data_IF_606833272512
#
_entry.id   IF_606833272512
#
_cell.length_a   1.000
_cell.length_b   1.000
_cell.length_c   1.000
_cell.angle_alpha   90.00
_cell.angle_beta   90.00
_cell.angle_gamma   90.00
#
_symmetry.space_group_name_H-M   'P 1'
#
loop_
_entity.id
_entity.type
_entity.pdbx_description
1 polymer ?
#
# COMPACT_ATOMS: atom_id res chain seq x y z
N UNK A 1 -15.47 -47.01 -37.28
CA UNK A 1 -14.58 -47.51 -35.78
C UNK A 1 -13.87 -46.37 -36.06
N UNK A 2 -13.96 -44.70 -36.00
CA UNK A 2 -14.05 -44.32 -34.53
C UNK A 2 -12.63 -42.96 -34.56
N UNK A 3 -13.24 -42.16 -34.93
CA UNK A 3 -12.07 -40.84 -34.88
C UNK A 3 -11.69 -40.66 -33.64
N UNK A 4 -10.64 -40.28 -33.11
CA UNK A 4 -10.13 -40.11 -31.97
C UNK A 4 -10.22 -38.95 -31.76
N UNK A 5 -10.86 -37.75 -31.38
CA UNK A 5 -10.74 -36.47 -31.29
C UNK A 5 -10.11 -36.04 -30.01
N UNK A 6 -9.21 -35.63 -30.03
CA UNK A 6 -8.08 -34.88 -29.18
C UNK A 6 -8.58 -33.54 -28.67
N UNK A 7 -9.30 -33.60 -27.52
CA UNK A 7 -9.80 -32.55 -26.84
C UNK A 7 -8.98 -31.59 -26.10
N UNK A 8 -8.05 -30.96 -26.85
CA UNK A 8 -6.92 -30.30 -25.92
C UNK A 8 -7.82 -29.14 -25.22
N UNK A 9 -7.80 -29.60 -23.33
CA UNK A 9 -8.86 -28.71 -22.68
C UNK A 9 -7.62 -27.44 -22.22
N UNK A 10 -7.40 -26.14 -23.46
CA UNK A 10 -6.82 -24.92 -22.72
C UNK A 10 -7.46 -24.58 -20.82
N UNK A 11 -6.55 -25.29 -20.17
CA UNK A 11 -6.56 -24.89 -18.52
C UNK A 11 -6.64 -23.06 -18.71
N UNK A 12 -7.24 -22.32 -19.04
CA UNK A 12 -7.15 -20.91 -18.37
C UNK A 12 -6.34 -20.97 -16.63
N UNK A 13 -4.78 -20.49 -16.72
CA UNK A 13 -4.53 -21.01 -15.53
C UNK A 13 -5.35 -19.01 -15.37
N UNK A 14 -6.27 -19.28 -14.17
CA UNK A 14 -6.60 -17.75 -13.73
C UNK A 14 -5.28 -17.47 -12.84
N UNK A 15 -4.66 -16.46 -13.86
CA UNK A 15 -3.68 -15.59 -12.76
C UNK A 15 -4.37 -14.66 -11.69
N UNK A 16 -4.48 -15.35 -10.91
CA UNK A 16 -5.01 -14.15 -9.42
C UNK A 16 -3.86 -13.64 -9.55
N UNK A 17 -4.07 -12.63 -9.72
CA UNK A 17 -3.51 -10.91 -9.49
C UNK A 17 -3.36 -10.99 -8.08
N UNK A 18 -2.52 -11.62 -7.87
CA UNK A 18 -2.31 -11.75 -6.35
C UNK A 18 -1.51 -10.76 -5.82
N UNK A 19 -1.87 -10.32 -4.58
CA UNK A 19 -1.50 -8.76 -3.66
C UNK A 19 -0.26 -8.97 -3.57
N UNK A 20 -0.21 -7.48 -2.80
CA UNK A 20 1.32 -7.49 -1.93
C UNK A 20 0.57 -7.53 -0.29
N UNK A 21 1.41 -8.62 0.05
CA UNK A 21 1.70 -8.64 1.68
C UNK A 21 2.44 -7.98 1.95
N UNK A 22 2.23 -7.22 3.03
CA UNK A 22 3.17 -6.15 3.57
C UNK A 22 2.91 -6.54 4.98
N UNK A 23 4.46 -6.83 5.85
CA UNK A 23 4.66 -7.55 6.88
C UNK A 23 4.51 -6.44 8.23
N UNK A 24 4.78 -5.21 7.39
CA UNK A 24 5.02 -3.94 8.65
C UNK A 24 6.40 -3.91 9.00
N UNK A 25 7.26 -4.26 8.58
CA UNK A 25 8.78 -3.75 8.53
C UNK A 25 8.98 -2.26 8.29
N UNK A 26 9.94 -2.04 9.44
CA UNK A 26 10.42 -0.62 9.29
C UNK A 26 11.39 -0.57 8.19
N UNK A 27 10.71 1.07 7.14
CA UNK A 27 11.33 1.12 5.73
C UNK A 27 10.96 0.35 4.48
N UNK A 28 10.31 -0.81 4.48
CA UNK A 28 9.14 -1.55 3.51
C UNK A 28 8.34 -0.32 2.68
N UNK A 29 8.55 -0.71 1.37
CA UNK A 29 7.55 0.33 0.42
C UNK A 29 7.56 -0.78 -0.77
N UNK A 30 6.22 -0.57 -1.41
CA UNK A 30 6.17 -0.85 -2.47
C UNK A 30 5.93 0.40 -3.47
N UNK A 31 6.46 0.75 -4.81
CA UNK A 31 6.71 1.88 -5.93
C UNK A 31 6.18 1.25 -6.63
N UNK A 32 5.26 2.36 -7.45
CA UNK A 32 4.40 2.11 -9.08
C UNK A 32 5.07 3.78 -9.75
N UNK A 33 4.71 3.69 -10.90
CA UNK A 33 4.81 4.90 -11.73
C UNK A 33 3.96 5.82 -11.21
N UNK A 34 3.89 6.98 -11.24
CA UNK A 34 3.28 7.93 -10.57
C UNK A 34 1.58 8.24 -11.41
N UNK A 35 0.69 8.56 -10.44
CA UNK A 35 -0.91 8.70 -10.85
C UNK A 35 -0.89 10.19 -11.29
N UNK A 36 -1.22 10.00 -12.39
CA UNK A 36 -1.80 11.14 -12.99
C UNK A 36 -3.20 11.61 -12.63
N UNK A 37 -2.85 12.47 -11.32
CA UNK A 37 -3.95 12.82 -10.47
C UNK A 37 -4.09 14.79 -10.78
N UNK A 38 -3.36 15.24 -11.33
CA UNK A 38 -3.21 16.62 -12.09
C UNK A 38 -4.00 17.44 -11.86
N UNK A 39 -5.05 16.92 -12.38
CA UNK A 39 -6.27 17.80 -12.76
C UNK A 39 -7.68 16.75 -12.29
N UNK A 40 -7.42 15.39 -12.82
CA UNK A 40 -8.89 14.75 -12.69
C UNK A 40 -8.12 12.92 -12.47
N UNK A 41 -8.37 12.31 -12.12
CA UNK A 41 -7.75 11.13 -11.80
C UNK A 41 -8.82 10.20 -11.05
N UNK A 42 -8.79 8.61 -11.12
CA UNK A 42 -9.28 8.03 -10.34
C UNK A 42 -8.21 6.63 -9.91
N UNK A 43 -7.96 6.59 -8.18
CA UNK A 43 -6.97 5.28 -8.36
C UNK A 43 -8.12 4.36 -7.24
N UNK A 44 -8.09 3.42 -7.38
CA UNK A 44 -8.51 1.94 -6.15
C UNK A 44 -8.02 0.87 -5.58
N UNK A 45 -8.01 0.53 -4.73
CA UNK A 45 -7.45 -1.04 -4.28
C UNK A 45 -8.24 -1.79 -3.33
N UNK A 46 -7.64 -2.66 -3.17
CA UNK A 46 -9.13 -3.43 -2.11
C UNK A 46 -7.48 -3.85 -1.43
N UNK A 47 -7.72 -3.64 0.60
CA UNK A 47 -6.83 -4.26 1.29
C UNK A 47 -7.27 -4.92 2.59
N UNK A 48 -6.70 -5.28 3.48
CA UNK A 48 -6.78 -6.16 4.54
C UNK A 48 -5.92 -5.64 5.57
N UNK A 49 -6.68 -5.21 6.80
CA UNK A 49 -5.24 -4.95 7.81
C UNK A 49 -6.08 -5.06 9.27
N UNK A 50 -5.02 -5.09 10.49
CA UNK A 50 -5.84 -5.28 11.89
C UNK A 50 -5.21 -4.48 12.62
N UNK A 51 -4.42 -3.33 11.83
CA UNK A 51 -3.74 -1.99 12.90
C UNK A 51 -4.69 -0.93 12.56
N UNK A 52 -4.61 -0.50 13.82
CA UNK A 52 -5.46 1.19 13.61
C UNK A 52 -4.33 2.12 13.46
N UNK A 53 -3.18 1.79 13.01
CA UNK A 53 -2.09 3.22 12.73
C UNK A 53 -1.27 2.67 11.42
N UNK A 54 -1.55 3.72 10.40
CA UNK A 54 -0.68 2.78 9.48
C UNK A 54 -0.74 3.92 8.06
N UNK A 55 0.56 4.10 7.24
CA UNK A 55 0.50 4.57 6.10
C UNK A 55 0.15 3.83 5.52
N UNK A 56 -0.65 4.55 4.14
CA UNK A 56 -1.06 3.27 2.88
C UNK A 56 -0.41 3.60 2.18
N UNK A 57 -0.75 5.12 1.29
CA UNK A 57 -0.26 5.87 -0.08
C UNK A 57 0.33 7.43 0.30
N UNK A 58 1.24 7.14 -0.23
CA UNK A 58 1.82 8.54 -0.45
C UNK A 58 2.39 8.71 -1.89
N UNK A 59 1.97 10.40 -2.21
CA UNK A 59 3.24 10.80 -3.42
C UNK A 59 3.00 12.44 -3.29
N UNK A 60 3.93 13.70 -3.94
CA UNK A 60 4.31 14.79 -3.99
C UNK A 60 4.65 15.09 -5.02
N UNK A 61 5.06 16.19 -4.99
CA UNK A 61 5.82 17.15 -6.24
C UNK A 61 7.11 17.73 -5.31
N UNK A 62 7.64 16.78 -5.05
CA UNK A 62 9.19 16.80 -4.42
C UNK A 62 9.77 17.74 -3.27
N UNK A 63 8.52 17.54 -2.29
CA UNK A 63 8.96 18.58 -1.17
C UNK A 63 8.97 20.35 -1.31
N UNK A 64 7.59 20.78 -2.09
CA UNK A 64 7.29 21.85 -2.29
C UNK A 64 5.98 21.93 -0.96
N UNK A 65 4.55 21.69 -1.92
CA UNK A 65 3.23 22.34 -1.16
C UNK A 65 2.35 21.19 -1.54
N UNK A 66 2.81 20.66 -2.33
CA UNK A 66 1.71 19.74 -3.67
C UNK A 66 1.86 18.00 -2.43
N UNK A 67 0.96 17.17 -2.18
CA UNK A 67 0.79 16.23 -1.63
C UNK A 67 -0.53 15.75 -1.45
N UNK A 68 -0.44 14.35 -1.06
CA UNK A 68 -1.68 13.37 -0.94
C UNK A 68 -1.32 12.35 -0.55
N UNK A 69 -1.52 11.94 0.91
CA UNK A 69 -1.57 11.01 1.43
C UNK A 69 -3.04 9.77 2.08
N UNK A 70 -3.18 9.00 2.14
CA UNK A 70 -3.94 8.22 2.67
C UNK A 70 -3.31 6.93 3.49
N UNK A 71 -3.52 7.40 4.48
CA UNK A 71 -3.35 6.36 6.09
C UNK A 71 -4.63 6.32 7.12
N UNK A 72 -4.30 5.16 7.98
CA UNK A 72 -5.55 4.61 8.96
C UNK A 72 -4.63 5.74 10.19
N UNK A 73 -5.67 6.07 10.74
CA UNK A 73 -5.96 6.68 12.26
C UNK A 73 -6.93 6.32 12.74
N UNK A 74 -6.87 5.88 14.29
CA UNK A 74 -7.54 5.60 15.03
C UNK A 74 -8.47 4.31 14.23
N UNK A 75 -8.14 3.31 13.90
CA UNK A 75 -8.93 2.42 12.45
C UNK A 75 -9.81 3.14 11.19
N UNK A 76 -9.49 4.42 11.02
CA UNK A 76 -10.58 4.89 10.24
C UNK A 76 -9.34 5.44 9.18
N UNK A 77 -9.93 5.59 7.91
CA UNK A 77 -9.16 6.04 6.85
C UNK A 77 -8.58 7.35 6.92
N UNK A 78 -8.06 8.25 6.90
CA UNK A 78 -7.54 9.84 6.60
C UNK A 78 -6.89 9.92 5.40
N UNK A 79 -7.87 10.65 4.01
CA UNK A 79 -7.16 11.57 3.31
C UNK A 79 -6.42 12.52 3.59
N UNK A 80 -5.77 12.67 4.04
CA UNK A 80 -4.95 14.13 3.99
C UNK A 80 -4.25 14.59 2.35
N UNK A 81 -4.84 16.43 1.88
CA UNK A 81 -4.05 16.81 0.55
C UNK A 81 -3.64 18.12 0.50
N UNK A 82 -2.89 18.73 -0.02
CA UNK A 82 -2.36 19.73 -0.38
C UNK A 82 -2.50 20.30 -1.75
N UNK A 83 -2.95 21.10 -2.23
CA UNK A 83 -2.63 21.54 -3.19
C UNK A 83 -2.47 23.47 -3.07
N UNK A 84 -1.03 23.70 -3.68
CA UNK A 84 -0.29 25.36 -3.55
C UNK A 84 -0.72 25.88 -2.00
N UNK A 85 0.03 24.70 -0.80
CA UNK A 85 0.01 24.96 0.68
C UNK A 85 -1.35 24.96 0.72
N UNK A 86 -2.80 25.08 0.54
CA UNK A 86 -4.04 25.01 0.82
C UNK A 86 -4.24 23.34 1.27
N UNK A 87 -4.20 22.93 2.41
CA UNK A 87 -4.26 21.86 2.76
C UNK A 87 -5.73 21.11 3.60
N UNK A 88 -6.71 19.75 2.91
CA UNK A 88 -7.42 19.62 3.95
C UNK A 88 -7.59 18.18 4.14
N UNK A 89 -8.19 17.56 4.95
CA UNK A 89 -8.10 16.69 5.22
C UNK A 89 -9.56 15.77 5.02
N UNK A 90 -10.01 14.74 4.31
CA UNK A 90 -11.10 13.98 4.93
C UNK A 90 -11.28 12.56 5.61
N UNK A 91 -12.26 12.20 6.44
CA UNK A 91 -11.99 11.40 7.16
C UNK A 91 -13.20 10.34 6.80
N UNK A 92 -12.98 8.80 7.13
CA UNK A 92 -13.95 7.66 6.75
C UNK A 92 -15.12 7.78 7.90
N UNK A 93 -16.40 7.26 7.69
CA UNK A 93 -16.95 6.88 8.70
C UNK A 93 -16.39 5.69 9.56
N UNK A 94 -16.14 4.65 8.77
CA UNK A 94 -16.03 3.11 8.70
C UNK A 94 -14.85 3.27 9.34
N UNK A 95 -14.49 2.00 10.47
CA UNK A 95 -13.00 1.66 10.65
C UNK A 95 -13.19 0.51 9.66
N UNK A 96 -11.35 0.60 9.45
CA UNK A 96 -10.78 -0.60 8.63
C UNK A 96 -10.14 -1.61 9.09
N UNK A 97 -9.74 -1.57 10.51
CA UNK A 97 -8.59 -2.22 11.48
C UNK A 97 -9.52 -3.89 11.99
N UNK A 98 -10.77 -4.53 11.18
CA UNK A 98 -10.80 -5.17 11.53
C UNK A 98 -11.13 -6.80 11.17
N UNK A 99 -9.94 -6.86 10.31
CA UNK A 99 -9.07 -7.90 9.38
C UNK A 99 -10.08 -8.58 8.30
N UNK A 100 -10.86 -7.64 8.08
CA UNK A 100 -11.90 -8.03 6.66
C UNK A 100 -11.27 -7.29 5.39
N UNK A 101 -11.55 -7.57 4.39
CA UNK A 101 -11.38 -6.94 3.11
C UNK A 101 -12.05 -5.42 2.70
N UNK A 102 -11.80 -4.66 2.67
CA UNK A 102 -12.34 -3.30 2.11
C UNK A 102 -11.88 -2.67 0.96
N UNK A 103 -12.91 -2.27 0.52
CA UNK A 103 -12.78 -0.96 -1.20
C UNK A 103 -12.30 0.43 -0.89
N UNK A 104 -11.44 0.69 -1.26
CA UNK A 104 -10.99 2.14 -1.33
C UNK A 104 -10.96 2.75 -2.65
N UNK A 105 -11.34 3.90 -3.06
CA UNK A 105 -11.20 4.51 -4.06
C UNK A 105 -10.79 6.16 -3.46
N UNK A 106 -9.87 6.77 -4.69
CA UNK A 106 -9.64 7.85 -4.38
C UNK A 106 -10.33 8.82 -6.18
N UNK A 107 -11.01 9.54 -6.31
CA UNK A 107 -11.07 10.32 -7.19
C UNK A 107 -11.05 11.45 -6.92
N UNK A 108 -10.59 12.41 -7.87
CA UNK A 108 -10.02 14.09 -7.88
C UNK A 108 -10.41 14.39 -9.07
N UNK A 109 -11.12 15.96 -8.85
CA UNK A 109 -11.54 16.67 -9.48
C UNK A 109 -11.55 17.90 -8.94
N UNK A 110 -10.13 18.63 -10.09
CA UNK A 110 -9.81 19.87 -9.79
C UNK A 110 -8.90 20.00 -8.33
N UNK A 111 -9.90 20.65 -7.54
CA UNK A 111 -10.05 21.17 -6.14
C UNK A 111 -10.34 20.00 -5.37
N UNK A 112 -11.69 19.13 -5.86
CA UNK A 112 -12.38 18.82 -5.09
C UNK A 112 -11.94 16.81 -4.70
N UNK A 113 -11.28 16.39 -4.04
CA UNK A 113 -11.03 14.82 -3.67
C UNK A 113 -12.04 14.51 -2.98
N UNK A 114 -12.32 13.00 -3.21
CA UNK A 114 -13.45 12.16 -3.13
C UNK A 114 -13.00 10.79 -2.25
N UNK A 115 -12.77 10.31 -1.18
CA UNK A 115 -12.33 9.22 -0.59
C UNK A 115 -13.92 8.33 -0.36
N UNK A 116 -13.89 7.25 -1.20
CA UNK A 116 -14.68 6.63 -0.97
C UNK A 116 -14.43 4.82 -0.40
N UNK A 117 -15.08 5.06 0.60
CA UNK A 117 -14.83 3.48 1.11
C UNK A 117 -16.06 2.26 1.60
N UNK A 118 -16.09 1.34 1.00
CA UNK A 118 -17.27 0.17 0.61
C UNK A 118 -18.78 1.17 0.18
N UNK A 119 -18.02 1.71 -0.65
CA UNK A 119 -19.76 2.69 -1.16
C UNK A 119 -19.58 3.47 -0.53
N UNK A 120 -19.14 4.10 0.60
CA UNK A 120 -19.24 5.46 1.07
C UNK A 120 -18.52 6.58 0.96
N UNK A 121 -18.90 7.88 0.57
CA UNK A 121 -18.09 8.61 -0.18
C UNK A 121 -18.03 9.57 1.16
N UNK A 122 -16.91 10.58 0.93
CA UNK A 122 -16.85 11.62 1.84
C UNK A 122 -15.67 12.34 0.75
N UNK A 123 -15.64 13.95 1.05
CA UNK A 123 -15.44 14.25 0.23
C UNK A 123 -15.10 15.83 1.00
N UNK A 124 -13.44 16.76 0.24
CA UNK A 124 -14.07 17.94 0.50
C UNK A 124 -12.50 18.57 -0.45
N UNK A 125 -12.56 19.97 -0.59
CA UNK A 125 -11.93 21.31 -1.74
C UNK A 125 -10.93 21.77 -0.75
N UNK A 126 -9.91 21.92 -1.05
CA UNK A 126 -8.93 23.30 -0.64
C UNK A 126 -9.08 24.33 -1.63
N UNK A 127 -9.14 25.70 -1.12
CA UNK A 127 -9.24 26.66 -1.77
C UNK A 127 -7.65 28.13 -2.07
N UNK A 128 -6.63 26.97 -2.79
CA UNK A 128 -5.94 27.49 -3.53
C UNK A 128 -5.67 28.61 -4.28
N UNK A 129 -4.88 29.29 -4.64
CA UNK A 129 -4.48 30.40 -6.15
C UNK A 129 -5.01 29.24 -7.25
N UNK A 130 -3.74 27.92 -7.62
CA UNK A 130 -3.51 27.21 -8.62
C UNK A 130 -4.62 25.80 -8.29
N UNK A 131 -5.37 25.73 -9.58
CA UNK A 131 -6.21 24.76 -9.06
C UNK A 131 -5.86 23.18 -9.93
N UNK A 132 -4.80 22.80 -9.85
CA UNK A 132 -3.85 21.85 -10.26
C UNK A 132 -2.78 21.34 -9.75
N UNK A 133 -3.05 20.32 -9.25
CA UNK A 133 -1.53 19.12 -8.07
C UNK A 133 -0.32 19.22 -9.49
N UNK A 134 0.74 19.76 -8.84
CA UNK A 134 2.06 18.84 -9.53
C UNK A 134 2.21 18.21 -8.76
N UNK A 135 2.77 16.68 -9.44
CA UNK A 135 3.04 15.86 -8.81
C UNK A 135 4.47 15.10 -9.46
N UNK A 136 5.53 14.83 -8.85
CA UNK A 136 6.81 14.91 -8.92
C UNK A 136 7.08 13.40 -8.15
N UNK A 137 6.72 12.53 -7.49
CA UNK A 137 7.05 11.65 -6.93
C UNK A 137 6.48 10.80 -7.77
N UNK A 138 6.88 9.45 -7.50
CA UNK A 138 6.60 8.45 -8.14
C UNK A 138 5.29 7.77 -7.02
N UNK A 139 4.08 6.98 -6.90
CA UNK A 139 3.27 6.10 -5.95
C UNK A 139 3.98 5.15 -4.92
N UNK A 140 3.78 5.86 -3.95
CA UNK A 140 5.06 5.22 -2.70
C UNK A 140 3.51 4.04 -2.01
N UNK A 141 2.76 2.75 -1.74
CA UNK A 141 2.55 2.18 -0.61
C UNK A 141 3.01 1.33 0.51
N UNK A 142 2.72 1.69 1.39
CA UNK A 142 2.70 0.38 2.84
C UNK A 142 3.89 1.18 3.65
N UNK A 143 4.69 2.32 3.14
CA UNK A 143 5.76 3.00 3.50
C UNK A 143 6.05 3.96 2.75
N UNK A 144 7.57 4.38 2.84
CA UNK A 144 8.28 4.97 2.12
C UNK A 144 10.00 4.82 2.53
N UNK A 145 10.56 5.01 0.96
CA UNK A 145 12.00 4.60 0.89
C UNK A 145 12.40 6.07 2.28
N UNK A 146 13.32 5.34 3.51
CA UNK A 146 14.20 5.74 4.47
C UNK A 146 15.65 6.54 4.24
N UNK A 147 15.89 6.15 3.10
CA UNK A 147 17.32 7.02 2.56
C UNK A 147 16.78 8.09 1.56
N UNK A 148 15.49 8.68 1.38
CA UNK A 148 15.36 9.37 0.26
C UNK A 148 15.55 11.00 1.37
N UNK A 149 16.22 12.11 0.39
CA UNK A 149 16.92 13.21 1.13
C UNK A 149 15.89 13.83 1.66
N UNK A 150 16.87 14.70 2.26
CA UNK A 150 15.98 15.95 2.84
C UNK A 150 15.36 16.94 2.12
N UNK A 151 14.12 17.06 2.92
CA UNK A 151 13.29 18.30 1.79
C UNK A 151 12.70 17.74 0.46
N UNK A 152 12.78 16.51 0.23
CA UNK A 152 12.47 15.89 -0.98
C UNK A 152 11.11 15.34 -0.44
N UNK A 153 10.70 15.52 0.52
CA UNK A 153 9.22 14.78 0.53
C UNK A 153 8.54 16.28 0.97
N UNK A 154 7.21 16.69 0.13
CA UNK A 154 6.74 17.80 1.03
C UNK A 154 6.12 17.37 2.39
N UNK A 155 5.87 16.13 2.63
CA UNK A 155 4.85 15.85 4.22
C UNK A 155 6.37 14.94 4.58
N UNK A 156 7.30 15.89 5.51
CA UNK A 156 8.25 14.82 6.57
C UNK A 156 8.05 13.63 6.92
N UNK A 157 7.13 14.09 7.83
CA UNK A 157 6.15 13.32 8.46
C UNK A 157 5.63 11.84 8.33
N UNK A 158 5.54 11.85 6.87
CA UNK A 158 5.46 10.42 6.88
C UNK A 158 6.46 9.22 6.58
N UNK A 159 7.86 9.46 6.53
CA UNK A 159 8.46 8.43 7.12
C UNK A 159 8.78 7.95 8.42
N UNK A 160 8.22 8.74 9.99
CA UNK A 160 8.08 8.48 10.95
C UNK A 160 6.51 7.49 10.91
N UNK A 161 5.67 7.50 10.07
CA UNK A 161 4.24 7.06 10.15
C UNK A 161 4.89 5.40 10.55
N UNK A 162 3.77 4.57 11.16
CA UNK A 162 3.99 2.68 11.05
C UNK A 162 3.37 2.52 10.02
N UNK A 163 4.33 1.48 9.56
CA UNK A 163 4.60 0.73 8.06
C UNK A 163 3.07 0.17 8.09
N UNK A 164 2.78 0.08 7.01
CA UNK A 164 1.04 -0.87 7.03
C UNK A 164 1.48 -2.16 6.96
N UNK A 165 0.77 -2.90 7.77
CA UNK A 165 0.92 -4.39 7.80
C UNK A 165 -0.60 -5.00 7.55
N UNK A 166 -0.45 -6.20 6.73
CA UNK A 166 -1.72 -6.48 6.01
C UNK A 166 -1.72 -6.63 4.25
N UNK A 167 -2.51 -6.58 3.39
CA UNK A 167 -2.88 -7.00 2.19
C UNK A 167 -3.30 -5.93 1.37
N UNK A 168 -2.70 -5.47 0.43
CA UNK A 168 -2.68 -4.79 -0.46
C UNK A 168 -2.91 -5.34 -2.16
N UNK A 169 -3.95 -5.35 -2.53
CA UNK A 169 -4.48 -6.25 -4.05
C UNK A 169 -5.40 -5.07 -4.85
N UNK A 170 -5.34 -5.17 -6.44
CA UNK A 170 -6.52 -4.56 -7.42
C UNK A 170 -5.96 -2.95 -7.38
N UNK A 171 -4.85 -2.67 -7.73
CA UNK A 171 -4.48 -1.51 -7.74
C UNK A 171 -4.95 -1.07 -8.86
N UNK A 172 -5.11 0.38 -9.09
CA UNK A 172 -5.41 0.64 -10.74
C UNK A 172 -5.36 2.13 -10.72
N UNK A 173 -5.23 2.64 -11.61
CA UNK A 173 -5.30 4.15 -12.28
C UNK A 173 -6.63 4.06 -12.86
N UNK A 174 -7.86 4.33 -12.96
CA UNK A 174 -9.22 4.07 -13.35
C UNK A 174 -9.61 3.03 -14.13
N UNK A 175 -9.36 2.24 -15.11
CA UNK A 175 -9.01 1.28 -15.70
C UNK A 175 -7.99 0.27 -15.88
N UNK A 176 -6.73 1.03 -15.79
CA UNK A 176 -5.34 0.59 -15.70
C UNK A 176 -4.62 0.21 -14.69
N UNK A 177 -4.39 -1.06 -14.86
CA UNK A 177 -3.17 -1.49 -13.65
C UNK A 177 -1.69 -0.57 -14.12
N UNK A 178 -1.24 0.34 -13.16
CA UNK A 178 -0.34 0.96 -12.89
C UNK A 178 1.22 -0.21 -12.90
N UNK A 179 2.07 0.83 -13.76
CA UNK A 179 3.59 0.56 -13.70
C UNK A 179 3.98 0.21 -12.69
N UNK A 180 3.78 -1.26 -12.24
CA UNK A 180 5.18 -1.58 -10.77
C UNK A 180 6.76 -1.17 -10.99
N UNK A 181 7.61 -0.50 -10.50
CA UNK A 181 9.05 -0.45 -10.51
C UNK A 181 9.92 -0.73 -9.74
N UNK A 182 9.21 -1.47 -8.04
CA UNK A 182 9.98 -2.29 -7.43
C UNK A 182 9.34 -2.18 -5.61
N UNK A 183 10.15 -2.82 -5.30
CA UNK A 183 9.94 -2.96 -3.43
C UNK A 183 11.22 -3.20 -2.79
N UNK A 184 10.84 -2.63 -2.13
CA UNK A 184 11.99 -2.91 -0.23
C UNK A 184 11.30 -4.01 0.50
N UNK A 185 11.65 -4.74 1.13
CA UNK A 185 10.98 -5.56 2.29
C UNK A 185 9.45 -6.19 2.50
N UNK A 186 9.21 -5.78 1.13
CA UNK A 186 8.35 -6.30 0.31
C UNK A 186 8.15 -7.58 -0.74
N UNK A 187 7.48 -8.48 -0.05
CA UNK A 187 8.00 -9.49 -0.86
C UNK A 187 7.48 -9.63 -2.18
N UNK A 188 7.70 -10.65 -3.38
CA UNK A 188 7.22 -10.63 -4.41
C UNK A 188 6.60 -11.71 -4.47
N UNK A 189 5.85 -12.49 -5.02
CA UNK A 189 5.78 -13.89 -5.18
C UNK A 189 6.57 -14.61 -6.41
N UNK A 190 6.85 -13.75 -7.51
CA UNK A 190 7.83 -13.96 -8.80
C UNK A 190 9.48 -14.02 -7.86
N UNK A 191 9.71 -13.54 -7.07
CA UNK A 191 10.97 -13.85 -6.39
C UNK A 191 11.40 -15.04 -5.55
N UNK A 192 9.96 -15.81 -4.98
CA UNK A 192 9.75 -16.89 -4.31
C UNK A 192 9.89 -16.69 -2.60
N UNK A 193 9.31 -17.26 -1.56
CA UNK A 193 9.31 -16.90 -0.70
C UNK A 193 10.55 -17.55 -0.18
N UNK A 194 11.47 -16.92 0.81
CA UNK A 194 12.71 -17.27 1.49
C UNK A 194 13.81 -16.69 0.66
N UNK A 195 13.68 -16.78 -0.97
CA UNK A 195 15.13 -16.12 -1.45
C UNK A 195 15.62 -14.88 -0.76
N UNK A 196 14.51 -13.87 -0.63
CA UNK A 196 14.79 -12.96 0.38
C UNK A 196 14.33 -13.88 2.00
N UNK A 197 15.45 -13.66 2.59
CA UNK A 197 14.57 -13.96 4.21
C UNK A 197 13.76 -13.10 4.22
N UNK A 198 12.59 -12.96 4.55
CA UNK A 198 11.52 -12.24 5.77
C UNK A 198 11.56 -12.65 7.03
N UNK A 199 11.80 -13.54 7.71
CA UNK A 199 12.51 -13.81 9.08
C UNK A 199 13.48 -12.90 9.68
N UNK A 200 12.79 -11.73 10.20
CA UNK A 200 13.32 -10.76 11.30
C UNK A 200 14.29 -11.62 12.13
N UNK A 201 15.55 -10.69 12.98
CA UNK A 201 16.03 -11.01 14.57
C UNK A 201 16.90 -12.52 14.14
N UNK A 202 17.49 -13.10 13.07
CA UNK A 202 17.87 -14.64 12.87
C UNK A 202 17.32 -15.34 12.54
N UNK A 203 15.84 -15.21 12.35
CA UNK A 203 14.87 -16.20 11.87
C UNK A 203 15.55 -16.76 10.92
N UNK A 204 15.27 -18.24 10.77
CA UNK A 204 15.42 -18.74 9.78
C UNK A 204 14.03 -19.31 8.44
N UNK A 205 14.12 -18.80 7.78
CA UNK A 205 12.70 -19.29 6.51
C UNK A 205 13.00 -20.26 6.18
N UNK A 206 11.75 -21.09 6.46
CA UNK A 206 11.33 -22.07 5.29
C UNK A 206 10.07 -22.13 4.27
N UNK A 207 9.66 -22.75 3.25
CA UNK A 207 8.97 -22.33 2.41
C UNK A 207 7.72 -23.67 2.75
N UNK A 208 6.55 -23.74 3.47
CA UNK A 208 5.75 -24.61 3.96
C UNK A 208 4.59 -24.48 3.37
N UNK A 209 3.89 -25.25 1.98
CA UNK A 209 2.62 -25.28 1.64
C UNK A 209 2.66 -24.09 0.68
N UNK A 210 4.19 -23.60 -0.13
CA UNK A 210 3.58 -22.36 -1.12
C UNK A 210 3.84 -21.27 -0.13
N UNK A 211 4.13 -21.29 1.28
CA UNK A 211 4.05 -20.33 2.39
C UNK A 211 5.67 -20.06 3.24
N UNK A 212 5.81 -18.77 3.34
CA UNK A 212 6.80 -18.61 4.14
C UNK A 212 6.70 -18.93 5.68
N UNK A 213 7.33 -19.40 6.58
CA UNK A 213 7.21 -19.92 7.79
C UNK A 213 8.53 -19.69 8.61
N UNK A 214 8.78 -18.98 9.71
CA UNK A 214 9.55 -18.55 10.07
C UNK A 214 10.09 -19.30 11.46
N UNK A 215 11.13 -19.86 11.98
CA UNK A 215 12.10 -21.01 12.77
C UNK A 215 11.98 -19.83 13.75
N UNK A 216 11.60 -19.02 14.59
CA UNK A 216 12.21 -18.24 15.30
C UNK A 216 12.79 -19.11 16.83
N UNK A 217 12.93 -20.26 16.80
CA UNK A 217 13.48 -21.30 17.96
C UNK A 217 14.75 -20.91 18.48
N UNK A 218 16.03 -20.61 17.90
CA UNK A 218 16.93 -20.36 17.87
C UNK A 218 16.94 -18.88 18.34
N UNK A 219 16.02 -17.88 18.18
CA UNK A 219 16.01 -16.30 18.92
C UNK A 219 15.35 -15.95 19.86
N UNK A 220 15.78 -15.19 20.21
CA UNK A 220 14.55 -14.70 22.12
C UNK A 220 13.32 -13.85 21.16
N UNK A 221 13.18 -14.30 20.11
CA UNK A 221 11.72 -13.73 19.44
C UNK A 221 10.62 -14.76 19.16
N UNK A 222 9.34 -14.07 18.56
CA UNK A 222 8.24 -15.13 18.19
C UNK A 222 7.38 -14.20 17.11
N UNK A 223 6.65 -14.38 17.08
CA UNK A 223 5.24 -14.63 15.80
C UNK A 223 6.08 -15.08 14.56
N UNK A 224 5.02 -14.90 13.35
CA UNK A 224 5.04 -15.45 11.87
C UNK A 224 6.41 -14.66 11.41
N UNK A 225 7.38 -13.62 11.90
CA UNK A 225 8.39 -13.66 11.71
C UNK A 225 9.67 -13.19 12.60
N UNK A 226 9.44 -13.16 13.52
CA UNK A 226 10.49 -13.42 14.59
C UNK A 226 10.24 -12.03 15.12
N UNK A 227 9.29 -11.24 14.80
CA UNK A 227 9.71 -9.66 15.47
C UNK A 227 9.56 -9.03 16.67
N UNK A 228 8.54 -10.12 17.26
CA UNK A 228 7.66 -9.58 18.69
C UNK A 228 8.61 -10.41 19.67
N UNK A 229 9.47 -9.54 20.86
CA UNK A 229 10.13 -9.70 21.90
C UNK A 229 9.71 -10.26 22.79
N UNK A 230 10.41 -11.61 23.54
CA UNK A 230 10.10 -12.24 24.78
C UNK A 230 10.66 -11.24 25.73
N UNK A 231 9.51 -10.66 26.17
CA UNK A 231 9.63 -9.35 26.90
C UNK A 231 8.95 -10.82 28.40
N UNK A 232 10.50 -11.37 29.05
CA UNK A 232 10.02 -11.97 30.73
C UNK A 232 10.23 -10.58 31.05
N UNK A 233 8.74 -10.42 31.86
CA UNK A 233 8.27 -9.28 33.09
C UNK A 233 9.00 -10.02 34.83
#
# INVERSE_FOLDING_TARGET
MGLVGFSIRLQVFLSTCLGLEFLGTPGQWARYLRWDASTRGDLSFQFKMEASEALLLYFDDGGYCDYLQLSVVEGRLQLGFSIDCAETTVVSNRRVDDGSWHFASLSRYNLRTVLVLDGQAKADEVRPQRVFMKIVSDLFLGGVPQDIRNGALTLPTVRNMQPFRGTITDLKYGISQPLFLGSLKVPLESEGWCTVNPCENGGTCSVVDGEPVCDCSKTEYRGRFCIEGNFKV
#
